data_IF_410791154634
#
_entry.id   IF_410791154634
#
_cell.length_a   1.000
_cell.length_b   1.000
_cell.length_c   1.000
_cell.angle_alpha   90.00
_cell.angle_beta   90.00
_cell.angle_gamma   90.00
#
_symmetry.space_group_name_H-M   'P 1'
#
loop_
_entity.id
_entity.type
_entity.pdbx_description
1 polymer ?
#
# COMPACT_ATOMS: atom_id res chain seq x y z
N UNK A 1 16.87 11.14 10.06
CA UNK A 1 15.81 11.51 9.60
C UNK A 1 15.05 11.13 8.51
N UNK A 2 15.44 10.39 7.63
CA UNK A 2 15.39 9.47 6.44
C UNK A 2 13.90 8.44 6.92
N UNK A 3 13.89 7.69 7.80
CA UNK A 3 13.66 7.03 8.20
C UNK A 3 11.98 7.17 8.38
N UNK A 4 11.61 8.32 9.40
CA UNK A 4 10.73 8.54 9.99
C UNK A 4 9.92 9.24 8.83
N UNK A 5 10.50 9.95 7.78
CA UNK A 5 9.94 10.38 6.51
C UNK A 5 8.71 9.44 6.03
N UNK A 6 9.65 8.28 5.81
CA UNK A 6 9.07 7.04 5.00
C UNK A 6 7.85 6.52 5.62
N UNK A 7 8.50 6.76 7.23
CA UNK A 7 7.15 5.82 8.56
C UNK A 7 6.03 6.85 8.02
N UNK A 8 6.19 8.30 8.41
CA UNK A 8 4.82 8.81 8.01
C UNK A 8 4.03 9.16 6.49
N UNK A 9 4.96 8.85 5.18
CA UNK A 9 4.66 8.15 4.27
C UNK A 9 3.89 7.19 4.20
N UNK A 10 3.77 5.64 4.94
CA UNK A 10 3.19 4.96 4.75
C UNK A 10 1.70 5.54 6.28
N UNK A 11 2.04 6.08 7.05
CA UNK A 11 0.67 6.43 7.84
C UNK A 11 0.04 7.46 6.71
N UNK A 12 -0.13 8.23 5.50
CA UNK A 12 -0.22 8.81 4.74
C UNK A 12 -1.56 7.76 3.85
N UNK A 13 -0.71 6.89 3.31
CA UNK A 13 -1.25 5.98 2.10
C UNK A 13 -1.63 4.96 3.19
N UNK A 14 -1.79 5.14 4.44
CA UNK A 14 -2.71 4.16 5.10
C UNK A 14 -3.97 4.69 5.59
N UNK A 15 -3.95 5.66 6.02
CA UNK A 15 -5.15 6.98 5.81
C UNK A 15 -6.38 7.13 4.77
N UNK A 16 -5.22 7.07 3.54
CA UNK A 16 -5.76 7.10 2.37
C UNK A 16 -6.52 5.81 2.16
N UNK A 17 -6.09 4.64 1.96
CA UNK A 17 -6.71 3.55 2.22
C UNK A 17 -6.97 3.21 2.91
N UNK A 18 -7.70 3.45 4.01
CA UNK A 18 -8.69 3.79 5.18
C UNK A 18 -9.74 4.49 4.65
N UNK A 19 -9.79 5.46 4.20
CA UNK A 19 -10.69 6.64 4.01
C UNK A 19 -11.38 6.55 2.28
N UNK A 20 -10.76 4.88 1.51
CA UNK A 20 -11.39 4.85 0.27
C UNK A 20 -12.69 3.68 0.44
N UNK A 21 -13.32 4.00 0.31
CA UNK A 21 -15.09 3.54 0.32
C UNK A 21 -15.14 3.00 -0.77
N UNK A 22 -14.89 3.65 -2.05
CA UNK A 22 -15.59 2.93 -3.14
C UNK A 22 -13.85 1.96 -3.39
N UNK A 23 -14.34 1.05 -5.17
CA UNK A 23 -13.61 -0.03 -5.35
C UNK A 23 -12.93 1.09 -6.16
N UNK A 24 -13.17 2.62 -6.90
CA UNK A 24 -12.30 2.98 -7.47
C UNK A 24 -11.08 3.93 -7.33
N UNK A 25 -11.33 4.36 -5.87
CA UNK A 25 -10.46 5.32 -5.05
C UNK A 25 -9.68 4.22 -4.37
N UNK A 26 -10.22 3.06 -4.31
CA UNK A 26 -9.41 1.71 -3.24
C UNK A 26 -7.96 1.23 -4.32
N UNK A 27 -8.44 0.88 -5.74
CA UNK A 27 -7.83 0.89 -7.05
C UNK A 27 -6.85 1.95 -7.38
N UNK A 28 -7.28 3.32 -7.27
CA UNK A 28 -6.31 4.43 -7.92
C UNK A 28 -5.05 4.37 -6.89
N UNK A 29 -5.68 4.11 -5.36
CA UNK A 29 -4.68 4.14 -4.25
C UNK A 29 -3.73 2.86 -4.58
N UNK A 30 -4.02 2.04 -4.67
CA UNK A 30 -3.30 0.61 -4.82
C UNK A 30 -2.39 0.49 -6.22
N UNK A 31 -2.80 1.12 -7.49
CA UNK A 31 -2.07 1.59 -8.34
C UNK A 31 -1.11 2.40 -8.32
N UNK A 32 -1.17 3.51 -7.38
CA UNK A 32 -0.25 4.14 -7.15
C UNK A 32 0.89 4.51 -6.06
N UNK A 33 0.42 3.34 -4.86
CA UNK A 33 1.04 2.80 -4.00
C UNK A 33 2.03 1.76 -4.11
N UNK A 34 1.11 1.18 -4.53
CA UNK A 34 1.90 -0.97 -4.07
C UNK A 34 3.03 -0.70 -4.94
N UNK A 35 3.46 -0.20 -6.08
CA UNK A 35 4.30 -0.47 -6.47
C UNK A 35 5.73 0.04 -5.82
N UNK A 36 5.66 1.69 -5.18
CA UNK A 36 6.64 1.90 -3.95
C UNK A 36 7.06 1.51 -2.86
N UNK A 37 5.65 0.66 -2.18
CA UNK A 37 5.67 -0.06 -1.25
C UNK A 37 6.54 -1.23 -1.69
N UNK A 38 6.43 -2.08 -2.33
CA UNK A 38 6.59 -3.39 -2.97
C UNK A 38 8.12 -3.19 -2.46
N UNK A 39 8.44 -1.90 -3.58
CA UNK A 39 10.14 -1.33 -3.57
C UNK A 39 10.63 -0.94 -2.09
N UNK A 40 9.63 -0.61 -1.46
CA UNK A 40 10.27 -0.38 -0.40
C UNK A 40 10.13 -1.91 0.76
N UNK A 41 10.03 -2.96 0.65
CA UNK A 41 9.65 -3.96 1.64
C UNK A 41 11.37 -4.56 0.98
N UNK A 42 12.06 -4.19 0.30
CA UNK A 42 13.33 -4.30 0.22
C UNK A 42 14.74 -3.66 1.03
N UNK A 43 13.93 -2.19 1.49
CA UNK A 43 14.47 -1.40 2.03
C UNK A 43 14.76 -1.98 3.43
N UNK A 44 16.46 -2.12 4.02
CA UNK A 44 16.97 -1.73 4.93
C UNK A 44 16.61 -1.91 6.56
N UNK A 45 15.46 -0.97 6.43
CA UNK A 45 14.85 -0.15 7.55
C UNK A 45 13.93 -1.20 8.16
N UNK A 46 13.95 -2.08 9.36
CA UNK A 46 13.19 -2.79 10.18
C UNK A 46 11.75 -2.46 10.27
N UNK A 47 11.57 -1.07 11.11
CA UNK A 47 10.84 -0.75 11.27
C UNK A 47 9.71 -0.02 9.93
N UNK A 48 10.24 -0.09 8.92
CA UNK A 48 9.37 0.45 7.70
C UNK A 48 8.85 -0.96 6.57
N UNK A 49 9.82 -1.68 7.08
CA UNK A 49 9.64 -3.26 6.25
C UNK A 49 7.90 -4.12 7.16
N UNK A 50 8.23 -3.47 8.40
CA UNK A 50 7.03 -4.33 9.20
C UNK A 50 5.88 -3.97 9.28
N UNK A 51 6.11 -2.19 9.14
CA UNK A 51 4.74 -1.44 8.73
C UNK A 51 4.10 -1.55 7.38
N UNK A 52 4.87 -1.67 6.40
CA UNK A 52 4.85 -2.35 4.94
C UNK A 52 4.41 -3.92 4.87
N UNK A 53 4.66 -4.47 5.30
CA UNK A 53 3.54 -5.87 5.43
C UNK A 53 2.58 -5.83 6.20
N UNK A 54 2.60 -4.74 7.15
CA UNK A 54 1.02 -5.20 7.84
C UNK A 54 -0.29 -4.08 6.87
N UNK A 55 0.53 -2.96 6.30
CA UNK A 55 -0.11 -1.87 5.03
C UNK A 55 -0.47 -3.25 4.01
N UNK A 56 0.48 -4.10 3.80
CA UNK A 56 -0.03 -5.15 2.43
C UNK A 56 -0.55 -6.30 3.04
N UNK A 57 -0.73 -6.00 3.82
CA UNK A 57 -1.65 -7.87 4.45
C UNK A 57 -3.47 -7.05 4.60
N UNK A 58 -3.66 -5.65 5.01
CA UNK A 58 -4.75 -4.72 5.19
C UNK A 58 -5.32 -4.57 3.53
N UNK A 59 -4.33 -4.31 2.90
CA UNK A 59 -4.24 -3.77 1.32
C UNK A 59 -5.12 -5.53 0.54
N UNK A 60 -4.09 -6.85 1.04
CA UNK A 60 -4.79 -7.44 0.35
C UNK A 60 -6.06 -8.53 0.67
N UNK A 61 -6.48 -8.05 2.14
CA UNK A 61 -7.58 -8.35 3.03
C UNK A 61 -8.99 -7.63 2.30
N UNK A 62 -8.59 -6.15 1.57
CA UNK A 62 -9.50 -5.48 0.97
C UNK A 62 -10.08 -5.76 -0.09
N UNK A 63 -8.81 -6.14 -0.87
CA UNK A 63 -8.80 -6.48 -2.46
C UNK A 63 -9.46 -7.83 -2.37
N UNK A 64 -9.11 -8.87 -1.37
CA UNK A 64 -9.98 -10.25 -1.54
C UNK A 64 -11.33 -9.70 -0.94
N UNK A 65 -11.85 -8.97 -0.20
CA UNK A 65 -13.43 -8.57 0.20
C UNK A 65 -13.89 -8.22 -1.26
N UNK A 66 -13.37 -7.34 -2.20
CA UNK A 66 -13.50 -6.37 -3.21
C UNK A 66 -13.28 -7.18 -4.98
N UNK A 67 -13.67 -8.42 -4.96
CA UNK A 67 -13.49 -8.88 -6.58
C UNK A 67 -13.37 -8.31 -7.56
N UNK A 68 -14.00 -6.85 -7.36
CA UNK A 68 -14.27 -5.95 -8.90
C UNK A 68 -12.83 -5.01 -8.45
N UNK A 69 -12.18 -5.40 -7.86
CA UNK A 69 -10.74 -4.62 -7.82
C UNK A 69 -9.91 -5.16 -9.21
N UNK A 70 -9.58 -4.55 -9.92
CA UNK A 70 -8.63 -4.82 -10.74
C UNK A 70 -7.21 -4.42 -9.81
N UNK A 71 -6.22 -5.32 -9.49
CA UNK A 71 -4.87 -5.14 -9.43
C UNK A 71 -3.77 -4.56 -10.42
N UNK A 72 -3.23 -3.99 -10.21
CA UNK A 72 -2.21 -3.43 -11.44
C UNK A 72 -1.51 -4.01 -11.75
N UNK A 73 -1.91 -5.19 -12.50
CA UNK A 73 -0.64 -6.34 -12.85
C UNK A 73 0.20 -5.84 -13.76
N UNK A 74 -0.55 -4.80 -14.71
CA UNK A 74 0.91 -4.39 -16.12
C UNK A 74 1.90 -3.29 -15.14
N UNK A 75 1.43 -2.95 -13.71
CA UNK A 75 2.87 -1.94 -13.05
C UNK A 75 3.57 -2.90 -12.16
N UNK A 76 3.19 -4.08 -12.33
CA UNK A 76 3.75 -5.08 -11.31
C UNK A 76 4.82 -5.89 -12.17
N UNK A 77 4.48 -5.97 -13.38
CA UNK A 77 5.59 -6.81 -14.35
C UNK A 77 6.39 -5.89 -14.79
#
# INVERSE_FOLDING_TARGET
>A
MAAQDELNQLERVFLRLGHAETDDQLQDIISKFLPPVLLKLSSVQEGVRKKVMELLVHLNKRIKSRPLIQLPVETLL
#
